data_IF_544302099725
#
_entry.id   IF_544302099725
#
_cell.length_a   1.000
_cell.length_b   1.000
_cell.length_c   1.000
_cell.angle_alpha   90.00
_cell.angle_beta   90.00
_cell.angle_gamma   90.00
#
_symmetry.space_group_name_H-M   'P 1'
#
loop_
_entity.id
_entity.type
_entity.pdbx_description
1 polymer ?
#
# COMPACT_ATOMS: atom_id res chain seq x y z
N UNK A 1 -12.61 6.71 -3.78
CA UNK A 1 -12.08 6.61 -2.31
C UNK A 1 -12.15 8.38 -1.87
N UNK A 2 -12.63 8.60 -0.71
CA UNK A 2 -12.56 10.01 -0.12
C UNK A 2 -11.29 10.64 0.29
N UNK A 3 -11.05 9.24 1.20
CA UNK A 3 -9.39 9.46 1.52
C UNK A 3 -8.39 8.95 1.38
N UNK A 4 -6.89 9.24 1.77
CA UNK A 4 -6.13 9.01 1.29
C UNK A 4 -5.52 7.81 1.58
N UNK A 5 -5.44 6.63 0.68
CA UNK A 5 -4.99 5.21 1.46
C UNK A 5 -3.69 4.90 0.59
N UNK A 6 -2.63 4.41 1.79
CA UNK A 6 -1.55 3.55 1.49
C UNK A 6 -1.96 2.31 1.46
N UNK A 7 -1.45 1.24 0.55
CA UNK A 7 -1.93 -0.29 0.43
C UNK A 7 -0.65 -1.06 -0.07
N UNK A 8 -0.87 -1.82 0.37
CA UNK A 8 0.37 -2.97 0.13
C UNK A 8 -0.44 -4.30 -0.99
N UNK A 9 -0.27 -4.38 -2.01
CA UNK A 9 -0.72 -5.59 -2.76
C UNK A 9 0.22 -6.64 -2.20
N UNK A 10 -0.06 -8.01 -2.08
CA UNK A 10 0.91 -9.07 -1.69
C UNK A 10 0.95 -10.50 -2.86
N UNK A 11 1.72 -10.85 -3.68
CA UNK A 11 1.86 -11.86 -4.04
C UNK A 11 2.25 -12.86 -3.82
N UNK A 12 2.14 -14.04 -4.51
CA UNK A 12 2.95 -15.18 -4.40
C UNK A 12 4.14 -14.94 -5.78
N UNK A 13 5.11 -16.43 -5.75
CA UNK A 13 5.74 -16.60 -6.94
C UNK A 13 5.47 -16.37 -7.81
N UNK A 14 4.05 -16.36 -8.43
CA UNK A 14 3.56 -16.46 -9.61
C UNK A 14 3.02 -15.40 -9.93
N UNK A 15 3.09 -14.58 -9.20
CA UNK A 15 2.90 -13.34 -9.08
C UNK A 15 1.14 -13.24 -9.19
N UNK A 16 0.50 -14.17 -8.42
CA UNK A 16 -1.05 -13.82 -8.18
C UNK A 16 -0.82 -13.07 -6.92
N UNK A 17 -2.02 -12.57 -7.01
CA UNK A 17 -3.10 -11.29 -5.68
C UNK A 17 -2.77 -12.26 -4.70
N UNK A 18 -2.40 -12.51 -4.08
CA UNK A 18 -3.05 -13.00 -2.27
C UNK A 18 -3.71 -12.40 -1.16
N UNK A 19 -3.60 -10.92 -1.33
CA UNK A 19 -3.81 -10.23 -0.09
C UNK A 19 -3.39 -8.70 -0.44
N UNK A 20 -4.44 -7.77 0.10
CA UNK A 20 -4.98 -6.32 -0.27
C UNK A 20 -4.65 -5.56 1.00
N UNK A 21 -3.64 -5.48 1.69
CA UNK A 21 -3.51 -4.61 3.04
C UNK A 21 -3.52 -2.91 3.24
N UNK A 22 -4.22 -2.30 4.03
CA UNK A 22 -4.39 -1.01 4.08
C UNK A 22 -3.43 -0.63 5.12
N UNK A 23 -2.41 0.06 5.08
CA UNK A 23 -1.32 0.51 5.75
C UNK A 23 -1.30 1.92 6.21
N UNK A 24 -2.18 2.74 5.44
CA UNK A 24 -2.62 4.16 6.16
C UNK A 24 -3.73 4.39 5.63
N UNK A 25 -5.00 5.12 6.59
CA UNK A 25 -6.07 5.61 5.92
C UNK A 25 -5.86 7.10 6.75
N UNK A 26 -6.06 8.11 5.59
CA UNK A 26 -5.72 9.37 6.17
C UNK A 26 -5.91 10.78 5.48
N UNK A 27 -5.76 12.07 5.92
CA UNK A 27 -6.13 13.05 4.82
C UNK A 27 -4.95 13.53 4.49
N UNK A 28 -5.39 14.81 2.92
CA UNK A 28 -5.03 14.66 2.09
C UNK A 28 -3.02 15.45 2.13
N UNK A 29 -2.17 15.35 3.76
CA UNK A 29 -1.60 16.25 3.58
C UNK A 29 -0.06 15.49 3.87
N UNK A 30 0.12 14.26 4.07
CA UNK A 30 1.67 13.30 4.12
C UNK A 30 1.04 12.21 4.73
N UNK A 31 1.46 10.55 3.87
CA UNK A 31 1.31 9.70 4.99
C UNK A 31 2.99 9.46 5.31
N UNK A 32 3.16 9.88 6.77
CA UNK A 32 4.55 9.26 7.01
C UNK A 32 4.19 7.98 7.57
N UNK A 33 4.26 6.70 6.82
CA UNK A 33 4.16 5.38 7.21
C UNK A 33 5.55 4.83 7.33
N UNK A 34 6.02 4.08 8.35
CA UNK A 34 7.60 3.55 8.48
C UNK A 34 7.52 2.55 7.45
N UNK A 35 8.79 2.35 7.24
CA UNK A 35 8.98 1.88 5.76
C UNK A 35 8.58 -0.10 6.17
N UNK A 36 8.92 -0.34 7.86
CA UNK A 36 8.77 -1.65 8.15
C UNK A 36 6.94 -2.23 8.25
N UNK A 37 6.00 -1.27 8.67
CA UNK A 37 4.84 -1.25 8.59
C UNK A 37 3.84 -1.73 6.99
N UNK A 38 4.95 -1.37 5.84
CA UNK A 38 4.98 -1.83 4.68
C UNK A 38 5.30 -2.93 4.18
N UNK A 39 6.56 -3.87 4.90
CA UNK A 39 6.99 -5.16 4.43
C UNK A 39 5.83 -5.60 5.99
N UNK A 40 5.59 -5.49 6.92
CA UNK A 40 4.94 -6.40 7.72
C UNK A 40 3.86 -7.92 7.84
N UNK A 41 2.88 -6.73 6.73
CA UNK A 41 1.47 -7.69 6.22
C UNK A 41 2.79 -9.04 5.21
N UNK A 42 3.58 -8.87 4.44
CA UNK A 42 4.01 -9.39 3.25
C UNK A 42 4.77 -10.80 4.04
N UNK A 43 5.65 -10.16 5.38
CA UNK A 43 6.43 -10.88 6.16
C UNK A 43 5.42 -12.20 6.76
N UNK A 44 4.15 -11.44 7.33
CA UNK A 44 3.31 -12.50 8.13
C UNK A 44 2.20 -13.80 6.89
N UNK A 45 2.44 -13.09 5.77
CA UNK A 45 1.74 -14.41 4.78
C UNK A 45 2.40 -14.69 3.91
N UNK A 46 4.24 -15.12 4.33
CA UNK A 46 4.90 -15.21 2.94
C UNK A 46 4.79 -14.94 1.65
N UNK A 47 4.57 -13.50 1.31
CA UNK A 47 4.31 -12.80 0.36
C UNK A 47 5.50 -12.91 -0.47
N UNK A 48 6.24 -13.21 -1.35
CA UNK A 48 7.45 -12.94 -1.96
C UNK A 48 7.53 -11.58 -2.88
N UNK A 49 6.71 -10.77 -3.36
CA UNK A 49 6.55 -10.06 -4.08
C UNK A 49 5.27 -9.20 -3.61
N UNK A 50 5.59 -7.33 -3.78
CA UNK A 50 4.87 -6.89 -3.18
C UNK A 50 4.29 -5.63 -3.92
N UNK A 51 2.91 -4.67 -4.12
CA UNK A 51 3.36 -3.78 -4.70
C UNK A 51 2.35 -2.19 -4.07
N UNK A 52 3.42 -1.40 -3.84
CA UNK A 52 2.67 -0.51 -3.06
C UNK A 52 2.14 0.76 -4.13
N UNK A 53 0.66 1.11 -3.75
CA UNK A 53 -0.33 1.55 -4.08
C UNK A 53 -0.51 3.08 -2.93
N UNK A 54 -0.36 4.04 -3.64
CA UNK A 54 -1.09 5.79 -2.67
C UNK A 54 -2.45 5.63 -3.61
N UNK A 55 -3.27 5.93 -3.40
CA UNK A 55 -4.60 6.78 -4.02
C UNK A 55 -4.46 8.28 -3.69
N UNK A 56 -4.75 9.70 -4.55
CA UNK A 56 -4.95 10.68 -4.16
C UNK A 56 -6.71 11.04 -4.62
N UNK A 57 -7.56 12.00 -3.49
CA UNK A 57 -8.65 11.15 -3.93
C UNK A 57 -8.81 12.61 -5.08
N UNK A 58 -8.13 13.31 -5.28
CA UNK A 58 -8.39 14.31 -6.58
C UNK A 58 -8.21 13.73 -7.34
N UNK A 59 -7.54 12.39 -8.01
CA UNK A 59 -7.01 11.90 -9.17
C UNK A 59 -6.04 13.09 -9.49
N UNK A 60 -5.47 13.57 -9.03
CA UNK A 60 -4.34 13.96 -9.86
C UNK A 60 -2.85 13.74 -9.10
N UNK A 61 -1.86 12.95 -9.50
CA UNK A 61 -0.60 12.69 -9.26
C UNK A 61 0.18 13.66 -9.06
N UNK A 62 0.51 14.21 -7.78
CA UNK A 62 1.38 15.04 -7.65
C UNK A 62 2.66 15.23 -7.56
N UNK A 63 3.29 15.51 -8.70
CA UNK A 63 4.52 15.66 -9.98
C UNK A 63 5.41 15.11 -8.29
N UNK A 64 6.58 14.77 -8.38
CA UNK A 64 7.42 14.07 -7.46
C UNK A 64 8.78 14.98 -7.77
#
# INVERSE_FOLDING_TARGET
>A
MEQEELRVLLMDTRNRVQHIETVYRGSVNSSQVRVAEIFKAAIRRNATNLIVIHNHPSGVPRSM
#
